data_IF_899094997951
#
_entry.id   IF_899094997951
#
_cell.length_a   1.000
_cell.length_b   1.000
_cell.length_c   1.000
_cell.angle_alpha   90.00
_cell.angle_beta   90.00
_cell.angle_gamma   90.00
#
_symmetry.space_group_name_H-M   'P 1'
#
loop_
_entity.id
_entity.type
_entity.pdbx_description
1 polymer ?
#
# COMPACT_ATOMS: atom_id res chain seq x y z
N UNK A 1 -4.56 -15.86 23.27
CA UNK A 1 -4.46 -14.86 21.93
C UNK A 1 -4.37 -15.70 20.64
N UNK A 2 -4.99 -14.74 19.42
CA UNK A 2 -5.27 -15.32 18.38
C UNK A 2 -4.23 -14.56 17.56
N UNK A 3 -3.43 -15.57 16.71
CA UNK A 3 -2.56 -15.32 15.60
C UNK A 3 -3.23 -15.54 14.12
N UNK A 4 -2.96 -14.56 13.61
CA UNK A 4 -3.12 -14.58 11.90
C UNK A 4 -2.02 -14.07 10.73
N UNK A 5 -1.94 -15.12 9.95
CA UNK A 5 -1.22 -14.72 8.82
C UNK A 5 -2.39 -14.44 7.24
N UNK A 6 -1.71 -13.31 6.96
CA UNK A 6 -2.33 -12.89 5.89
C UNK A 6 -1.57 -12.83 4.44
N UNK A 7 -1.82 -13.39 3.64
CA UNK A 7 -0.92 -13.53 2.19
C UNK A 7 -2.20 -12.79 1.14
N UNK A 8 -1.21 -11.84 0.37
CA UNK A 8 -1.87 -11.14 -0.92
C UNK A 8 -0.67 -10.10 -1.73
N UNK A 9 -1.46 -10.10 -2.55
CA UNK A 9 -0.59 -8.75 -3.55
C UNK A 9 -0.95 -7.71 -3.25
N UNK A 10 -1.75 -7.44 -2.81
CA UNK A 10 -2.09 -5.84 -2.40
C UNK A 10 -1.00 -5.13 -1.23
N UNK A 11 -0.06 -4.89 -1.50
CA UNK A 11 0.24 -3.64 -0.10
C UNK A 11 -0.66 -2.56 0.99
N UNK A 12 -1.69 -2.42 0.01
CA UNK A 12 -2.78 -1.29 0.79
C UNK A 12 -3.20 -1.79 1.67
N UNK A 13 -3.58 -3.08 1.65
CA UNK A 13 -4.65 -3.91 2.29
C UNK A 13 -3.65 -4.42 3.67
N UNK A 14 -2.37 -4.85 2.76
CA UNK A 14 -1.20 -5.55 3.96
C UNK A 14 -1.18 -4.06 4.90
N UNK A 15 -0.67 -3.35 4.72
CA UNK A 15 -0.77 -2.43 5.51
C UNK A 15 -1.66 -1.76 7.12
N UNK A 16 -3.48 -1.74 6.55
CA UNK A 16 -4.06 -1.54 7.14
C UNK A 16 -3.72 -2.70 8.56
N UNK A 17 -3.48 -3.95 8.32
CA UNK A 17 -4.09 -5.09 8.64
C UNK A 17 -2.88 -6.36 9.58
N UNK A 18 -1.74 -6.14 8.99
CA UNK A 18 -1.05 -6.96 9.30
C UNK A 18 0.01 -5.71 10.51
N UNK A 19 0.76 -6.46 11.14
CA UNK A 19 1.98 -5.55 12.20
C UNK A 19 3.38 -5.90 11.69
N UNK A 20 3.50 -6.93 11.08
CA UNK A 20 5.01 -7.09 10.16
C UNK A 20 4.54 -7.97 9.02
N UNK A 21 5.54 -7.26 7.90
CA UNK A 21 5.56 -7.95 6.72
C UNK A 21 6.77 -8.86 6.23
N UNK A 22 6.37 -9.71 5.42
CA UNK A 22 7.70 -10.62 4.96
C UNK A 22 7.46 -10.45 3.45
N UNK A 23 8.57 -10.10 2.51
CA UNK A 23 8.36 -9.79 1.26
C UNK A 23 9.17 -11.12 0.54
N UNK A 24 8.52 -11.85 -0.45
CA UNK A 24 9.24 -12.41 -0.66
C UNK A 24 8.96 -12.61 -2.48
N UNK A 25 10.19 -13.16 -3.08
CA UNK A 25 10.47 -13.01 -4.45
C UNK A 25 10.93 -14.15 -4.81
N UNK A 26 10.35 -15.09 -5.91
CA UNK A 26 10.88 -16.13 -6.61
C UNK A 26 10.89 -17.31 -5.19
N UNK A 27 10.41 -17.32 -4.49
CA UNK A 27 10.50 -18.57 -3.13
C UNK A 27 11.32 -17.99 -1.96
N UNK A 28 11.89 -16.86 -2.57
CA UNK A 28 13.08 -16.37 -1.47
C UNK A 28 12.40 -15.42 -0.47
N UNK A 29 12.99 -15.26 0.97
CA UNK A 29 12.22 -13.95 1.22
C UNK A 29 13.38 -12.98 1.20
N UNK A 30 12.65 -11.85 0.83
CA UNK A 30 14.07 -10.81 0.21
C UNK A 30 13.79 -9.96 1.11
N UNK A 31 12.97 -9.40 2.43
CA UNK A 31 12.45 -8.48 3.30
C UNK A 31 11.54 -8.92 4.72
N UNK A 32 11.92 -8.88 5.42
CA UNK A 32 10.93 -8.95 6.69
C UNK A 32 11.18 -8.00 7.40
N UNK A 33 10.05 -6.44 7.92
CA UNK A 33 10.21 -5.99 9.05
C UNK A 33 9.31 -5.44 9.33
N UNK A 34 9.11 -4.60 10.30
CA UNK A 34 7.49 -4.09 10.96
C UNK A 34 6.72 -3.24 9.48
N UNK A 35 5.72 -3.11 9.80
CA UNK A 35 4.82 -2.61 8.23
C UNK A 35 5.37 -1.32 8.04
N UNK A 36 5.04 -0.14 9.41
CA UNK A 36 5.27 1.39 9.16
C UNK A 36 6.67 1.41 8.59
N UNK A 37 7.91 0.52 9.32
CA UNK A 37 9.25 0.12 8.84
C UNK A 37 9.49 -0.08 7.27
N UNK A 38 8.84 -1.12 6.65
CA UNK A 38 8.71 -1.42 5.49
C UNK A 38 8.25 -0.21 4.52
N UNK A 39 7.25 0.32 4.54
CA UNK A 39 6.25 1.80 4.01
C UNK A 39 7.11 2.63 4.17
N UNK A 40 7.90 3.16 5.23
CA UNK A 40 8.77 4.34 5.08
C UNK A 40 10.08 3.93 4.78
N UNK A 41 10.69 3.20 4.90
CA UNK A 41 12.19 2.94 4.75
C UNK A 41 12.44 1.41 4.55
N UNK A 42 11.98 1.12 3.08
CA UNK A 42 12.08 0.06 2.54
C UNK A 42 13.34 -0.01 2.06
N UNK A 43 14.43 -1.35 2.45
CA UNK A 43 15.84 -1.78 2.22
C UNK A 43 16.42 -2.41 1.21
N UNK A 44 14.96 -3.32 0.54
CA UNK A 44 15.45 -3.95 -0.51
C UNK A 44 14.57 -3.29 -2.26
N UNK A 45 15.55 -3.19 -2.82
CA UNK A 45 14.91 -2.09 -4.43
C UNK A 45 13.65 -2.45 -4.79
N UNK A 46 13.44 -4.50 -4.59
CA UNK A 46 12.36 -5.07 -5.51
C UNK A 46 11.26 -4.29 -4.47
N UNK A 47 11.19 -4.26 -2.87
CA UNK A 47 10.15 -3.67 -2.63
C UNK A 47 10.08 -2.43 -2.56
N UNK A 48 10.88 -1.53 -2.82
CA UNK A 48 10.58 0.03 -3.03
C UNK A 48 9.73 0.23 -4.60
N UNK A 49 10.44 -0.87 -5.64
CA UNK A 49 9.25 -1.14 -7.36
C UNK A 49 8.00 -1.17 -6.78
N UNK A 50 8.21 -2.70 -5.87
CA UNK A 50 6.23 -2.97 -5.22
C UNK A 50 5.51 -1.57 -4.89
N UNK A 51 5.93 -0.81 -3.69
CA UNK A 51 5.65 0.15 -2.89
C UNK A 51 5.38 1.34 -4.40
N UNK A 52 6.21 1.48 -4.93
CA UNK A 52 5.87 2.67 -5.99
C UNK A 52 4.73 2.20 -7.21
N UNK A 53 4.51 1.01 -7.22
CA UNK A 53 3.57 0.56 -7.86
C UNK A 53 1.71 0.15 -7.48
N UNK A 54 1.75 0.82 -5.87
CA UNK A 54 0.59 1.02 -5.37
C UNK A 54 -0.36 2.25 -5.97
N UNK A 55 -1.15 2.33 -6.41
CA UNK A 55 -2.16 2.96 -6.96
C UNK A 55 -2.26 4.33 -6.05
N UNK A 56 -2.03 5.24 -6.22
CA UNK A 56 -2.52 6.45 -5.45
C UNK A 56 -4.03 6.73 -5.34
N UNK A 57 -4.78 6.87 -4.45
CA UNK A 57 -6.15 7.34 -4.85
C UNK A 57 -6.55 8.42 -5.97
N UNK A 58 -7.05 8.23 -7.02
CA UNK A 58 -7.34 9.32 -7.87
C UNK A 58 -8.21 10.09 -7.00
N UNK A 59 -8.14 11.35 -6.38
CA UNK A 59 -8.73 12.45 -5.88
C UNK A 59 -9.22 13.57 -7.50
N UNK A 60 -9.85 12.91 -7.76
CA UNK A 60 -11.06 14.23 -8.67
C UNK A 60 -10.97 15.34 -8.21
N UNK A 61 -10.36 16.27 -8.21
CA UNK A 61 -10.58 17.80 -7.62
C UNK A 61 -11.78 18.12 -8.33
N UNK A 62 -12.50 17.76 -9.74
CA UNK A 62 -13.66 18.44 -10.10
C UNK A 62 -15.28 18.13 -9.05
N UNK A 63 -14.93 16.83 -8.08
CA UNK A 63 -16.10 16.78 -7.42
C UNK A 63 -16.12 18.06 -5.94
N UNK A 64 -15.51 18.60 -6.04
CA UNK A 64 -14.79 19.82 -4.38
C UNK A 64 -15.46 20.60 -5.13
N UNK A 65 -16.01 21.24 -6.63
CA UNK A 65 -16.38 22.11 -7.44
C UNK A 65 -18.03 21.87 -6.85
N UNK A 66 -18.20 23.34 -6.56
CA UNK A 66 -19.99 23.03 -6.74
C UNK A 66 -20.18 23.90 -8.01
N UNK A 67 -21.13 22.48 -8.17
CA UNK A 67 -21.81 22.59 -9.92
C UNK A 67 -21.95 24.12 -10.45
N UNK A 68 -21.63 24.74 -11.02
CA UNK A 68 -21.70 26.10 -11.56
C UNK A 68 -23.31 25.99 -11.92
N UNK A 69 -24.57 26.76 -11.54
CA UNK A 69 -25.75 26.85 -11.94
C UNK A 69 -25.70 27.54 -13.28
N UNK A 70 -26.44 26.80 -14.38
CA UNK A 70 -26.05 27.54 -15.62
C UNK A 70 -27.23 28.72 -15.42
N UNK A 71 -26.91 29.76 -16.10
CA UNK A 71 -27.91 31.01 -16.71
C UNK A 71 -28.95 30.61 -17.54
N UNK A 72 -29.83 31.25 -16.70
CA UNK A 72 -31.68 31.04 -17.02
C UNK A 72 -32.04 31.31 -18.51
#
# INVERSE_FOLDING_TARGET
>A
GLTVAFISHDLSVIRRLCRQVIVMREGVIVEASATDALFEKPQQAYTRDLLEAIPLPEIDDGWLLPAAKAPA
#
